data_IF_543360903076
#
_entry.id   IF_543360903076
#
_cell.length_a   1.000
_cell.length_b   1.000
_cell.length_c   1.000
_cell.angle_alpha   90.00
_cell.angle_beta   90.00
_cell.angle_gamma   90.00
#
_symmetry.space_group_name_H-M   'P 1'
#
loop_
_entity.id
_entity.type
_entity.pdbx_description
1 polymer ?
#
# COMPACT_ATOMS: atom_id res chain seq x y z
N UNK A 1 9.02 82.88 1.92
CA UNK A 1 7.98 81.25 2.24
C UNK A 1 7.90 80.87 1.28
N UNK A 2 8.54 79.90 0.92
CA UNK A 2 8.09 78.99 -0.48
C UNK A 2 7.55 77.41 0.58
N UNK A 3 6.49 76.86 -0.32
CA UNK A 3 5.68 75.63 0.71
C UNK A 3 5.79 74.43 -0.14
N UNK A 4 6.59 73.75 0.74
CA UNK A 4 6.56 72.51 -0.57
C UNK A 4 5.27 71.07 0.00
N UNK A 5 4.65 71.54 -0.86
CA UNK A 5 3.18 70.03 -0.57
C UNK A 5 3.97 68.87 -1.07
N UNK A 6 3.66 67.72 -0.06
CA UNK A 6 4.17 66.12 -0.04
C UNK A 6 2.64 65.89 -0.52
N UNK A 7 3.24 64.70 -1.58
CA UNK A 7 1.88 64.35 -2.04
C UNK A 7 2.09 62.64 -1.26
N UNK A 8 1.54 62.41 -0.36
CA UNK A 8 1.46 60.93 -0.48
C UNK A 8 0.99 60.37 -1.57
N UNK A 9 1.68 59.38 -2.08
CA UNK A 9 1.39 57.99 -2.82
C UNK A 9 0.40 57.20 -2.06
N UNK A 10 -0.94 56.33 -2.08
CA UNK A 10 -0.94 55.02 -1.67
C UNK A 10 -0.96 54.52 -3.01
N UNK A 11 -0.03 53.44 -2.47
CA UNK A 11 0.22 52.03 -3.73
C UNK A 11 -0.66 51.08 -2.87
N UNK A 12 -1.76 50.99 -3.87
CA UNK A 12 -2.80 50.06 -3.79
C UNK A 12 -2.13 48.43 -4.01
N UNK A 13 -1.45 47.47 -3.30
CA UNK A 13 -1.11 46.32 -3.06
C UNK A 13 -2.80 45.28 -3.64
N UNK A 14 -2.76 44.77 -4.94
CA UNK A 14 -3.58 44.27 -5.75
C UNK A 14 -3.18 42.63 -5.36
N UNK A 15 -3.75 42.29 -4.54
CA UNK A 15 -3.59 41.13 -3.97
C UNK A 15 -4.56 39.73 -4.70
N UNK A 16 -3.73 39.75 -6.33
CA UNK A 16 -4.31 38.53 -6.72
C UNK A 16 -4.17 37.31 -6.47
N UNK A 17 -5.25 37.25 -5.91
CA UNK A 17 -5.78 35.97 -5.53
C UNK A 17 -6.07 34.77 -6.35
N UNK A 18 -4.69 33.45 -6.39
CA UNK A 18 -5.04 33.06 -6.52
C UNK A 18 -6.06 31.69 -7.14
N UNK A 19 -6.87 31.74 -8.40
CA UNK A 19 -8.09 30.83 -8.51
C UNK A 19 -7.37 29.46 -7.18
N UNK A 20 -8.49 29.39 -6.72
CA UNK A 20 -8.68 28.37 -5.89
C UNK A 20 -9.28 27.54 -6.58
N UNK A 21 -7.89 26.11 -6.78
CA UNK A 21 -8.25 24.80 -7.22
C UNK A 21 -9.38 24.38 -6.78
N UNK A 22 -10.48 23.94 -7.49
CA UNK A 22 -11.51 23.22 -6.99
C UNK A 22 -11.43 22.06 -6.46
N UNK A 23 -11.47 21.87 -5.27
CA UNK A 23 -10.87 20.05 -4.90
C UNK A 23 -12.14 19.64 -5.84
N UNK A 24 -11.61 18.24 -6.15
CA UNK A 24 -12.18 17.86 -7.28
C UNK A 24 -12.65 16.45 -5.79
N UNK A 25 -13.66 16.08 -5.17
CA UNK A 25 -13.66 15.12 -4.16
C UNK A 25 -13.31 13.51 -4.87
N UNK A 26 -12.87 13.19 -4.16
CA UNK A 26 -12.35 11.17 -3.94
C UNK A 26 -13.37 11.09 -4.81
N UNK A 27 -13.18 10.49 -5.69
CA UNK A 27 -13.94 9.35 -6.05
C UNK A 27 -13.00 8.02 -6.93
N UNK A 28 -13.58 6.67 -5.93
CA UNK A 28 -13.15 5.41 -6.79
C UNK A 28 -13.69 5.09 -8.30
N UNK A 29 -14.58 5.37 -8.73
CA UNK A 29 -15.30 5.01 -9.77
C UNK A 29 -15.00 6.01 -10.93
N UNK A 30 -14.33 6.93 -10.66
CA UNK A 30 -13.65 8.43 -11.54
C UNK A 30 -11.86 7.78 -11.73
N UNK A 31 -11.73 7.01 -10.46
CA UNK A 31 -9.88 7.12 -10.57
C UNK A 31 -9.66 5.74 -11.44
N UNK A 32 -8.88 6.92 -12.82
CA UNK A 32 -8.16 5.80 -13.44
C UNK A 32 -6.82 5.28 -13.60
N UNK A 33 -6.18 5.52 -12.67
CA UNK A 33 -4.72 5.47 -12.37
C UNK A 33 -4.33 5.11 -10.47
N UNK A 34 -3.74 3.66 -10.67
CA UNK A 34 -3.83 3.31 -9.26
C UNK A 34 -1.97 2.98 -9.52
N UNK A 35 -1.56 3.60 -8.55
CA UNK A 35 0.08 3.71 -7.77
C UNK A 35 0.13 3.19 -6.78
N UNK A 36 1.17 1.82 -6.91
CA UNK A 36 0.84 1.46 -5.59
C UNK A 36 2.59 0.83 -5.23
N UNK A 37 3.03 1.30 -4.01
CA UNK A 37 4.45 1.16 -3.20
C UNK A 37 3.79 -0.15 -2.15
N UNK A 38 5.32 -0.97 -1.93
CA UNK A 38 5.02 -1.60 -0.87
C UNK A 38 5.85 -2.65 -0.87
N UNK A 39 5.25 -3.67 -0.15
CA UNK A 39 6.61 -5.22 -0.41
C UNK A 39 5.49 -6.26 -0.82
N UNK A 40 6.03 -7.46 -0.63
CA UNK A 40 5.55 -8.69 -0.96
C UNK A 40 3.96 -9.01 -1.02
N UNK A 41 3.08 -8.47 -0.05
CA UNK A 41 1.88 -7.96 -0.28
C UNK A 41 0.90 -7.40 -2.02
N UNK A 42 2.12 -6.81 -1.97
CA UNK A 42 1.60 -5.91 -3.23
C UNK A 42 2.22 -5.82 -4.16
N UNK A 43 3.64 -6.21 -4.53
CA UNK A 43 4.74 -6.84 -5.65
C UNK A 43 3.66 -6.93 -6.80
N UNK A 44 3.48 -7.13 -7.99
CA UNK A 44 3.06 -7.59 -9.28
C UNK A 44 4.36 -7.79 -10.10
N UNK A 45 4.41 -8.88 -10.63
CA UNK A 45 5.17 -9.22 -11.48
C UNK A 45 5.09 -8.97 -13.13
N UNK A 46 6.69 -8.00 -13.68
CA UNK A 46 6.02 -7.86 -14.47
C UNK A 46 7.53 -7.94 -15.94
N UNK A 47 7.56 -7.90 -17.11
CA UNK A 47 8.75 -8.69 -17.43
C UNK A 47 9.70 -8.05 -18.10
N UNK A 48 10.15 -6.47 -17.25
CA UNK A 48 11.32 -5.75 -16.88
C UNK A 48 11.48 -5.65 -15.74
N UNK A 49 10.83 -6.40 -14.81
CA UNK A 49 10.94 -6.44 -13.13
C UNK A 49 12.18 -7.78 -13.29
N UNK A 50 12.25 -7.42 -11.76
CA UNK A 50 13.03 -8.90 -10.74
C UNK A 50 12.26 -10.06 -11.29
N UNK A 51 12.42 -11.15 -11.48
CA UNK A 51 11.25 -11.91 -11.26
C UNK A 51 11.43 -12.30 -9.86
N UNK A 52 9.55 -13.09 -9.38
CA UNK A 52 9.22 -13.23 -8.06
C UNK A 52 9.53 -11.82 -7.10
N UNK A 53 10.25 -10.39 -7.90
CA UNK A 53 9.93 -9.69 -6.61
C UNK A 53 9.78 -8.46 -7.45
N UNK A 54 9.49 -8.05 -8.58
CA UNK A 54 8.87 -6.69 -8.58
C UNK A 54 8.49 -6.57 -10.00
N UNK A 55 7.56 -5.70 -10.33
CA UNK A 55 7.32 -5.03 -11.78
C UNK A 55 8.18 -4.42 -13.00
N UNK A 56 8.72 -4.11 -12.16
CA UNK A 56 9.91 -2.92 -12.77
C UNK A 56 10.94 -3.12 -12.02
N UNK A 57 12.56 -3.05 -12.74
CA UNK A 57 14.00 -3.13 -12.20
C UNK A 57 14.04 -3.60 -10.60
N UNK A 58 15.03 -3.22 -10.15
CA UNK A 58 15.83 -3.86 -9.05
C UNK A 58 16.43 -3.01 -8.18
N UNK A 59 17.36 -2.99 -7.06
CA UNK A 59 18.05 -1.99 -6.49
C UNK A 59 19.60 -1.95 -7.44
N UNK A 60 19.68 -3.18 -8.16
CA UNK A 60 21.25 -3.42 -8.69
C UNK A 60 20.84 -2.49 -10.35
N UNK A 61 19.82 -2.02 -10.79
CA UNK A 61 19.32 -1.39 -11.75
C UNK A 61 17.97 -0.84 -11.74
N UNK A 62 18.06 0.15 -10.95
CA UNK A 62 16.79 1.03 -10.22
C UNK A 62 16.38 2.34 -11.34
N UNK A 63 17.04 2.64 -12.59
CA UNK A 63 16.57 3.25 -13.70
C UNK A 63 16.06 2.65 -14.65
N UNK A 64 15.19 2.95 -15.53
CA UNK A 64 14.25 2.66 -17.02
C UNK A 64 14.21 3.37 -17.48
N UNK A 65 14.39 3.22 -18.59
CA UNK A 65 13.56 3.91 -20.20
C UNK A 65 12.17 4.11 -20.41
N UNK A 66 11.87 5.16 -20.68
CA UNK A 66 10.18 4.70 -21.19
C UNK A 66 9.67 4.12 -21.81
N UNK A 67 10.48 3.61 -22.84
CA UNK A 67 10.17 2.38 -23.64
C UNK A 67 10.06 1.33 -22.89
N UNK A 68 10.81 0.41 -22.08
CA UNK A 68 10.72 -0.19 -20.71
C UNK A 68 9.58 -0.45 -20.11
N UNK A 69 9.30 1.00 -19.22
CA UNK A 69 8.52 1.07 -18.52
C UNK A 69 6.69 0.82 -19.27
N UNK A 70 6.61 1.64 -20.61
CA UNK A 70 5.49 1.84 -21.35
C UNK A 70 5.54 -0.07 -22.21
N UNK A 71 6.64 -0.90 -22.42
CA UNK A 71 6.56 -2.12 -22.76
C UNK A 71 5.92 -2.93 -21.80
N UNK A 72 6.51 -3.08 -20.55
CA UNK A 72 6.95 -3.94 -19.89
C UNK A 72 5.01 -4.16 -19.08
N UNK A 73 4.73 -5.48 -19.04
CA UNK A 73 3.62 -6.72 -19.14
C UNK A 73 3.60 -6.86 -18.08
N UNK A 74 2.32 -6.92 -17.29
CA UNK A 74 1.85 -7.84 -15.66
C UNK A 74 1.85 -8.82 -16.48
N UNK A 75 2.56 -10.17 -15.79
CA UNK A 75 2.85 -11.30 -15.96
C UNK A 75 1.54 -12.46 -15.50
N UNK A 76 0.88 -12.80 -16.05
CA UNK A 76 0.01 -13.94 -15.28
C UNK A 76 0.38 -15.02 -14.83
N UNK A 77 -0.23 -15.51 -13.72
CA UNK A 77 0.52 -16.73 -13.37
C UNK A 77 0.43 -16.91 -11.50
N UNK A 78 0.10 -18.58 -11.23
CA UNK A 78 0.75 -18.95 -9.92
C UNK A 78 2.03 -18.58 -9.09
N UNK A 79 3.14 -18.19 -9.39
CA UNK A 79 4.39 -17.78 -9.37
C UNK A 79 4.75 -16.45 -9.66
N UNK A 80 3.62 -15.52 -10.03
CA UNK A 80 3.93 -14.07 -9.96
C UNK A 80 3.24 -13.00 -8.96
N UNK A 81 3.19 -13.11 -7.90
CA UNK A 81 3.09 -13.07 -6.25
C UNK A 81 3.15 -13.28 -5.92
N UNK A 82 3.16 -12.98 -4.40
CA UNK A 82 3.48 -13.76 -3.29
C UNK A 82 2.33 -14.56 -2.60
N UNK A 83 1.02 -14.76 -3.66
CA UNK A 83 0.00 -15.05 -3.18
C UNK A 83 -0.45 -16.40 -3.86
N UNK A 84 0.44 -16.54 -5.25
CA UNK A 84 -0.03 -18.16 -5.66
C UNK A 84 -0.86 -17.80 -6.56
N UNK A 85 -1.25 -16.43 -6.89
CA UNK A 85 -1.87 -15.95 -7.79
C UNK A 85 -1.84 -14.62 -7.77
N UNK A 86 -3.40 -13.67 -8.40
CA UNK A 86 -3.07 -11.92 -8.47
C UNK A 86 -3.21 -11.97 -7.25
N UNK A 87 -3.08 -10.44 -6.52
CA UNK A 87 -2.76 -9.91 -5.30
C UNK A 87 -3.90 -8.98 -5.21
N UNK A 88 -4.18 -8.60 -4.11
CA UNK A 88 -4.95 -7.69 -4.04
C UNK A 88 -5.49 -6.16 -4.83
N UNK A 89 -4.49 -6.01 -5.44
CA UNK A 89 -4.48 -4.65 -6.18
C UNK A 89 -4.80 -5.29 -7.66
N UNK A 90 -4.09 -6.36 -8.37
CA UNK A 90 -4.07 -7.05 -9.39
C UNK A 90 -6.17 -6.85 -9.15
N UNK A 91 -6.54 -8.16 -8.57
CA UNK A 91 -8.04 -7.91 -8.11
C UNK A 91 -8.72 -6.68 -7.77
N UNK A 92 -8.20 -5.58 -7.04
CA UNK A 92 -9.20 -4.79 -6.97
C UNK A 92 -9.01 -3.65 -8.48
N UNK A 93 -8.15 -3.61 -9.44
CA UNK A 93 -8.01 -2.99 -10.23
C UNK A 93 -8.66 -3.99 -11.78
N UNK A 94 -8.61 -4.91 -11.52
CA UNK A 94 -9.19 -6.06 -12.80
C UNK A 94 -7.70 -6.40 -13.65
N UNK A 95 -6.67 -5.45 -13.29
CA UNK A 95 -5.29 -5.25 -14.36
C UNK A 95 -4.47 -6.79 -14.12
N UNK A 96 -5.11 -7.99 -14.36
CA UNK A 96 -4.07 -9.04 -13.95
C UNK A 96 -3.30 -9.65 -15.13
N UNK A 97 -3.08 -8.65 -16.18
CA UNK A 97 -2.16 -9.36 -17.52
C UNK A 97 -2.03 -8.10 -18.00
N UNK A 98 -0.75 -8.18 -19.14
CA UNK A 98 -0.91 -7.60 -20.09
C UNK A 98 -0.13 -6.06 -19.71
N UNK A 99 -0.17 -5.23 -20.70
CA UNK A 99 0.08 -3.63 -20.11
C UNK A 99 -0.88 -2.81 -19.10
N UNK A 100 -0.25 -2.29 -18.11
CA UNK A 100 -1.03 -1.63 -17.05
C UNK A 100 -1.77 -0.65 -18.03
N UNK A 101 -1.52 0.26 -19.19
CA UNK A 101 -2.34 1.54 -19.91
C UNK A 101 -2.80 1.27 -20.69
N UNK A 102 -3.58 -0.76 -20.83
CA UNK A 102 -4.54 -1.69 -21.55
C UNK A 102 -5.71 -1.45 -20.08
N UNK A 103 -5.44 -1.70 -19.43
CA UNK A 103 -6.49 -1.90 -18.20
C UNK A 103 -7.64 -0.52 -17.94
N UNK A 104 -8.89 -1.00 -17.60
CA UNK A 104 -9.77 -0.19 -17.51
C UNK A 104 -9.32 1.09 -16.21
N UNK A 105 -8.55 0.47 -15.43
CA UNK A 105 -7.87 1.24 -14.54
C UNK A 105 -6.17 0.35 -14.51
N UNK A 106 -5.48 1.85 -14.94
CA UNK A 106 -3.98 1.70 -14.84
C UNK A 106 -3.42 1.47 -13.52
N UNK A 107 -2.67 0.31 -13.88
CA UNK A 107 -2.01 -0.53 -12.34
C UNK A 107 -0.58 -0.26 -12.36
N UNK A 108 0.05 0.59 -11.90
CA UNK A 108 1.61 1.00 -11.82
C UNK A 108 2.22 0.70 -10.56
N UNK A 109 2.70 -0.44 -10.71
CA UNK A 109 3.42 -0.92 -9.55
C UNK A 109 4.51 -0.47 -9.29
N UNK A 110 5.14 0.11 -7.72
CA UNK A 110 6.51 -0.21 -7.75
C UNK A 110 7.01 -1.00 -6.50
N UNK A 111 6.04 -1.47 -5.88
CA UNK A 111 5.86 -2.25 -4.64
C UNK A 111 7.46 -3.32 -5.10
N UNK A 112 8.11 -3.81 -4.04
CA UNK A 112 8.88 -4.59 -4.25
C UNK A 112 9.31 -5.78 -2.98
N UNK A 113 9.22 -7.02 -3.36
CA UNK A 113 9.09 -8.07 -2.40
C UNK A 113 9.99 -7.59 -1.47
N UNK A 114 9.92 -8.44 0.04
CA UNK A 114 10.88 -8.25 0.60
C UNK A 114 11.12 -6.99 1.06
N UNK A 115 10.73 -5.73 0.44
CA UNK A 115 11.23 -4.24 1.08
C UNK A 115 10.92 -3.77 2.36
N UNK A 116 11.54 -3.30 3.18
CA UNK A 116 11.26 -2.44 4.25
C UNK A 116 11.48 -0.96 4.06
N UNK A 117 10.91 -0.03 5.09
CA UNK A 117 10.46 0.96 4.75
C UNK A 117 11.56 2.03 4.49
N UNK A 118 13.46 1.89 5.18
CA UNK A 118 14.11 2.50 4.71
C UNK A 118 15.06 1.50 4.96
N UNK A 119 16.09 1.79 4.67
CA UNK A 119 17.30 1.27 4.91
C UNK A 119 18.27 1.79 6.46
N UNK A 120 17.56 2.40 7.40
CA UNK A 120 17.96 3.41 8.29
C UNK A 120 18.10 2.48 9.89
N UNK A 121 17.02 1.98 9.88
CA UNK A 121 16.72 0.77 10.85
C UNK A 121 16.89 -0.33 10.85
N UNK A 122 16.74 -1.02 9.74
CA UNK A 122 17.15 -2.40 9.16
C UNK A 122 17.41 -2.52 7.80
N UNK A 123 18.53 -3.41 7.60
CA UNK A 123 19.13 -3.87 6.58
C UNK A 123 18.43 -4.59 5.43
N UNK A 124 18.30 -4.15 4.27
CA UNK A 124 18.25 -4.72 3.18
C UNK A 124 18.24 -6.81 2.85
N UNK A 125 16.95 -7.41 2.90
CA UNK A 125 17.18 -8.44 2.85
C UNK A 125 18.14 -9.31 1.82
N UNK A 126 18.14 -8.21 -0.01
CA UNK A 126 18.68 -8.42 -0.68
C UNK A 126 19.58 -7.35 -0.89
N UNK A 127 20.33 -7.38 -1.63
CA UNK A 127 21.03 -6.75 -2.40
C UNK A 127 20.39 -5.67 -3.77
N UNK A 128 19.82 -6.54 -4.03
CA UNK A 128 18.70 -5.90 -4.70
C UNK A 128 17.38 -5.87 -4.49
N UNK A 129 17.36 -5.65 -3.09
CA UNK A 129 16.34 -4.99 -2.56
C UNK A 129 15.76 -3.80 -2.36
N UNK A 130 14.86 -2.81 -3.45
CA UNK A 130 14.23 -1.60 -3.25
C UNK A 130 13.44 -1.35 -2.20
N UNK A 131 14.00 -0.54 -1.20
CA UNK A 131 13.75 -0.30 0.22
C UNK A 131 11.90 0.70 -0.52
N UNK A 132 10.96 0.95 0.20
CA UNK A 132 9.78 1.84 0.02
C UNK A 132 10.45 3.29 -0.33
N UNK A 133 11.65 3.78 0.22
CA UNK A 133 11.86 5.63 0.25
C UNK A 133 12.06 5.38 -1.11
N UNK A 134 12.86 4.35 -1.83
CA UNK A 134 13.68 4.15 -3.06
C UNK A 134 12.77 3.72 -4.07
N UNK A 135 11.72 3.50 -3.81
CA UNK A 135 10.48 2.96 -4.66
C UNK A 135 9.73 4.17 -5.21
N UNK A 136 10.21 4.83 -4.33
CA UNK A 136 9.02 6.81 -4.37
C UNK A 136 9.78 7.02 -5.39
N UNK A 137 11.29 7.59 -4.95
CA UNK A 137 12.42 7.65 -6.33
C UNK A 137 12.65 7.12 -7.31
N UNK A 138 12.25 6.15 -7.56
CA UNK A 138 12.29 5.27 -8.51
C UNK A 138 11.01 5.94 -9.69
N UNK A 139 9.75 5.88 -8.76
CA UNK A 139 8.64 6.38 -9.22
C UNK A 139 9.06 7.97 -9.95
N UNK A 140 9.67 8.89 -8.78
CA UNK A 140 9.38 10.55 -9.05
C UNK A 140 10.72 10.56 -10.38
N UNK A 141 11.42 9.84 -10.32
CA UNK A 141 12.50 10.04 -11.21
C UNK A 141 12.67 9.36 -12.83
N UNK A 142 11.95 8.30 -12.78
CA UNK A 142 12.01 7.43 -13.85
C UNK A 142 10.50 7.22 -13.89
N UNK A 143 9.89 6.52 -13.65
CA UNK A 143 7.75 6.35 -13.78
C UNK A 143 7.35 7.77 -14.09
N UNK A 144 6.99 8.77 -13.14
CA UNK A 144 5.90 9.85 -12.95
C UNK A 144 5.89 10.55 -14.03
N UNK A 145 6.86 11.07 -15.29
CA UNK A 145 6.82 11.68 -16.45
C UNK A 145 6.01 10.76 -17.40
N UNK A 146 6.67 9.77 -17.42
CA UNK A 146 5.70 8.88 -18.79
C UNK A 146 5.11 8.18 -18.59
N UNK A 147 4.35 8.09 -17.28
CA UNK A 147 3.19 7.34 -16.43
C UNK A 147 1.80 8.71 -16.98
N UNK A 148 2.29 9.85 -16.79
CA UNK A 148 1.94 11.09 -16.63
C UNK A 148 0.39 10.80 -16.28
N UNK A 149 -0.07 9.94 -15.08
CA UNK A 149 -1.19 9.95 -14.45
C UNK A 149 -2.11 11.39 -13.99
N UNK A 150 -2.89 11.38 -14.23
CA UNK A 150 -3.81 12.56 -14.15
C UNK A 150 -4.27 12.20 -12.23
N UNK A 151 -3.51 13.45 -11.33
CA UNK A 151 -3.62 13.08 -10.03
C UNK A 151 -4.92 13.15 -9.29
N UNK A 152 -5.38 14.13 -10.43
CA UNK A 152 -7.22 13.92 -9.64
C UNK A 152 -8.04 12.92 -9.80
N UNK A 153 -7.34 12.17 -10.94
CA UNK A 153 -8.15 10.75 -11.42
C UNK A 153 -7.45 9.73 -10.48
N UNK A 154 -6.27 9.72 -9.81
CA UNK A 154 -5.06 8.65 -8.97
C UNK A 154 -5.37 8.25 -7.81
N UNK A 155 -5.54 6.92 -7.00
CA UNK A 155 -4.88 6.81 -5.84
C UNK A 155 -4.08 6.23 -5.63
N UNK A 156 -2.86 7.02 -4.98
CA UNK A 156 -1.87 5.97 -4.60
C UNK A 156 -2.58 5.04 -2.93
N UNK A 157 -1.51 3.97 -3.22
CA UNK A 157 -1.99 2.83 -2.37
C UNK A 157 -0.56 2.35 -2.06
N UNK A 158 -0.22 1.98 -0.82
CA UNK A 158 0.89 2.04 -0.13
C UNK A 158 0.49 0.65 1.24
N UNK A 159 1.21 -0.39 1.02
CA UNK A 159 1.10 -1.46 2.02
C UNK A 159 2.01 -2.04 2.10
N UNK A 160 2.97 -1.82 3.43
CA UNK A 160 4.61 -1.61 3.90
C UNK A 160 4.37 -1.89 5.05
N UNK A 161 5.28 -2.32 5.69
CA UNK A 161 5.89 -2.45 7.00
C UNK A 161 5.39 -4.09 7.87
N UNK A 162 5.50 -5.09 6.65
CA UNK A 162 5.47 -6.47 7.06
C UNK A 162 6.97 -6.74 7.42
N UNK A 163 8.08 -6.52 6.76
CA UNK A 163 9.32 -6.73 7.02
C UNK A 163 9.98 -6.22 7.64
N UNK A 164 9.53 -4.83 7.99
CA UNK A 164 10.08 -3.98 9.11
C UNK A 164 9.94 -4.28 10.81
N UNK A 165 8.42 -5.05 10.96
CA UNK A 165 7.98 -4.82 12.12
C UNK A 165 8.81 -6.74 12.41
N UNK A 166 8.91 -7.34 11.45
CA UNK A 166 9.27 -9.13 11.39
C UNK A 166 11.32 -8.81 11.89
N UNK A 167 11.25 -7.75 11.17
CA UNK A 167 13.04 -7.95 11.16
C UNK A 167 13.52 -6.64 12.49
N UNK A 168 12.69 -5.78 12.98
CA UNK A 168 13.06 -5.58 14.17
C UNK A 168 12.74 -6.25 15.49
N UNK A 169 11.75 -7.66 14.99
CA UNK A 169 10.73 -8.07 16.64
C UNK A 169 11.57 -8.57 17.69
N UNK A 170 12.92 -8.86 16.86
CA UNK A 170 14.00 -9.40 18.27
C UNK A 170 14.96 -8.14 18.78
N UNK A 171 14.71 -7.19 18.07
CA UNK A 171 15.67 -5.48 18.92
C UNK A 171 15.57 -5.91 20.26
N UNK A 172 16.76 -4.87 20.64
CA UNK A 172 16.45 -5.07 22.41
C UNK A 172 16.66 -3.26 22.35
N UNK A 173 15.59 -2.92 23.11
CA UNK A 173 15.76 -1.93 23.27
C UNK A 173 16.42 -1.42 24.43
N UNK A 174 16.86 0.28 24.34
CA UNK A 174 16.87 1.25 23.28
C UNK A 174 17.36 1.32 22.00
N UNK A 175 17.26 1.37 20.87
CA UNK A 175 17.76 1.89 19.64
C UNK A 175 18.16 2.96 19.37
N UNK A 176 19.01 3.37 19.00
CA UNK A 176 19.19 4.59 18.50
C UNK A 176 18.56 5.72 19.16
N UNK A 177 18.54 5.56 20.18
CA UNK A 177 18.10 5.71 21.28
C UNK A 177 16.84 6.14 21.91
N UNK A 178 15.35 5.62 21.19
CA UNK A 178 14.35 5.36 21.21
C UNK A 178 13.94 3.86 22.05
N UNK A 179 13.12 4.30 23.22
CA UNK A 179 13.50 3.71 24.37
C UNK A 179 12.11 2.64 24.21
N UNK A 180 11.21 2.99 23.47
CA UNK A 180 9.52 2.08 23.27
C UNK A 180 9.65 1.98 21.74
N UNK A 181 8.89 0.80 21.51
CA UNK A 181 8.50 0.19 20.45
C UNK A 181 7.41 1.11 19.50
N UNK A 182 6.66 2.22 19.95
CA UNK A 182 6.00 3.34 19.82
C UNK A 182 6.58 4.74 19.20
N UNK A 183 7.70 4.50 20.01
CA UNK A 183 8.85 5.43 19.36
C UNK A 183 9.80 4.97 18.27
N UNK A 184 10.25 3.60 18.54
CA UNK A 184 10.80 3.18 17.16
C UNK A 184 9.87 3.32 15.86
N UNK A 185 8.83 2.82 16.24
CA UNK A 185 7.92 2.31 14.87
C UNK A 185 7.02 3.91 14.45
N UNK A 186 6.90 5.20 14.99
CA UNK A 186 7.12 6.47 14.77
C UNK A 186 7.99 6.78 13.85
N UNK A 187 9.24 6.48 14.47
CA UNK A 187 10.76 7.01 13.58
C UNK A 187 10.59 6.49 12.47
N UNK A 188 10.63 5.15 11.89
CA UNK A 188 10.52 4.50 11.17
C UNK A 188 9.45 4.65 9.60
N UNK A 189 8.04 4.90 10.44
CA UNK A 189 7.06 5.07 9.90
C UNK A 189 7.02 6.90 9.27
N UNK A 190 7.61 7.44 10.14
CA UNK A 190 8.12 8.70 9.50
C UNK A 190 8.59 8.83 8.22
N UNK A 191 9.61 8.20 8.15
CA UNK A 191 10.22 7.88 6.81
C UNK A 191 9.54 7.60 5.20
N UNK A 192 8.76 6.36 5.78
CA UNK A 192 7.64 6.53 4.86
C UNK A 192 6.96 7.62 4.41
N UNK A 193 6.23 8.51 5.22
CA UNK A 193 5.78 9.53 5.03
C UNK A 193 6.50 10.50 4.68
N UNK A 194 7.86 10.98 4.91
CA UNK A 194 8.43 11.37 4.82
C UNK A 194 9.05 11.13 2.79
N UNK A 195 8.83 10.27 2.51
CA UNK A 195 9.16 9.52 0.71
C UNK A 195 7.37 10.27 0.47
N UNK A 196 6.35 9.97 0.63
CA UNK A 196 4.80 10.38 0.19
C UNK A 196 4.92 11.85 -0.26
N UNK A 197 5.84 12.97 0.64
CA UNK A 197 5.62 13.64 0.12
C UNK A 197 5.85 14.59 -0.64
N UNK A 198 6.79 13.74 -1.67
CA UNK A 198 7.16 13.55 -2.79
C UNK A 198 5.83 13.46 -3.91
N UNK A 199 5.41 12.60 -3.80
CA UNK A 199 3.68 11.99 -4.10
C UNK A 199 3.34 13.18 -4.38
N UNK A 200 2.98 13.51 -2.90
CA UNK A 200 1.89 14.81 -2.67
C UNK A 200 2.22 15.94 -3.22
N UNK A 201 3.66 16.44 -3.73
CA UNK A 201 4.38 17.90 -4.15
C UNK A 201 3.96 17.44 -5.92
N UNK A 202 4.41 16.13 -6.49
CA UNK A 202 3.97 16.26 -7.52
C UNK A 202 1.69 16.08 -8.02
N UNK A 203 1.51 16.39 -7.13
CA UNK A 203 -0.22 16.46 -7.29
C UNK A 203 -1.12 15.78 -6.62
N UNK A 204 -0.47 14.38 -6.37
CA UNK A 204 -1.67 13.62 -6.35
C UNK A 204 -2.23 13.79 -4.93
N UNK A 205 -4.08 13.81 -4.42
CA UNK A 205 -4.59 13.81 -3.45
C UNK A 205 -5.71 12.83 -2.69
N UNK A 206 -5.30 11.52 -3.37
CA UNK A 206 -5.79 10.69 -2.96
C UNK A 206 -4.89 8.99 -2.49
N UNK A 207 -4.96 9.32 -0.94
CA UNK A 207 -4.42 7.85 -1.00
C UNK A 207 -4.90 7.16 -0.04
N UNK A 208 -4.82 5.53 -0.64
CA UNK A 208 -4.94 4.36 0.75
C UNK A 208 -4.15 3.90 1.59
N UNK A 209 -3.85 3.67 2.80
CA UNK A 209 -2.87 3.17 3.45
C UNK A 209 -3.69 1.55 4.39
N UNK A 210 -2.95 0.64 4.03
CA UNK A 210 -3.17 -0.69 4.91
C UNK A 210 -2.37 -0.81 5.67
N UNK A 211 -2.97 -1.32 6.97
CA UNK A 211 -2.21 -1.46 8.45
C UNK A 211 -1.86 -2.84 8.06
N UNK A 212 -0.98 -3.32 8.52
CA UNK A 212 -0.39 -4.88 8.82
C UNK A 212 -1.31 -5.86 8.80
N UNK A 213 -1.41 -6.86 8.29
CA UNK A 213 -1.88 -8.07 8.31
C UNK A 213 -1.84 -8.81 9.88
N UNK A 214 -2.84 -9.68 10.24
CA UNK A 214 -3.06 -10.27 11.26
C UNK A 214 -1.55 -11.52 11.35
N UNK A 215 0.00 -11.19 11.21
CA UNK A 215 0.52 -11.46 11.54
C UNK A 215 1.20 -12.72 12.61
N UNK A 216 0.22 -12.43 13.84
CA UNK A 216 0.31 -13.55 15.11
C UNK A 216 -0.45 -14.42 14.82
N UNK A 217 -1.14 -14.66 13.61
CA UNK A 217 -2.17 -15.62 13.49
C UNK A 217 -1.42 -16.79 12.12
N UNK A 218 -0.30 -16.31 11.45
CA UNK A 218 0.59 -17.72 10.40
C UNK A 218 0.87 -18.79 11.38
N UNK A 219 0.98 -19.58 10.44
CA UNK A 219 1.02 -21.22 11.01
C UNK A 219 1.79 -21.57 12.11
N UNK A 220 3.49 -20.52 11.81
CA UNK A 220 4.74 -21.18 13.01
C UNK A 220 4.16 -20.07 14.09
N UNK A 221 3.38 -18.74 14.10
CA UNK A 221 3.09 -17.98 15.39
C UNK A 221 1.88 -18.63 15.86
N UNK A 222 0.57 -19.55 15.68
CA UNK A 222 0.16 -20.64 15.78
C UNK A 222 0.75 -21.90 16.98
N UNK A 223 1.79 -22.50 16.03
CA UNK A 223 2.30 -23.33 16.77
C UNK A 223 3.16 -22.97 18.42
N UNK A 224 3.29 -21.50 18.23
CA UNK A 224 4.36 -20.80 19.15
C UNK A 224 4.02 -19.82 19.16
N UNK A 225 2.89 -19.30 20.68
CA UNK A 225 2.26 -18.14 20.76
C UNK A 225 3.07 -16.74 21.10
N UNK A 226 4.23 -17.29 21.48
CA UNK A 226 5.26 -17.00 22.23
C UNK A 226 6.83 -16.17 20.59
N UNK A 227 6.15 -16.15 19.55
CA UNK A 227 6.50 -16.20 18.79
C UNK A 227 6.49 -14.35 18.02
N UNK A 228 7.59 -13.69 17.72
CA UNK A 228 7.42 -12.28 17.78
C UNK A 228 7.31 -12.22 15.78
N UNK A 229 7.00 -11.03 15.54
CA UNK A 229 6.01 -10.03 16.55
C UNK A 229 4.88 -9.79 16.59
N UNK A 230 4.99 -9.70 18.02
CA UNK A 230 3.81 -10.14 19.36
C UNK A 230 1.97 -9.30 18.67
N UNK A 231 1.31 -9.63 18.85
CA UNK A 231 0.05 -8.92 18.97
C UNK A 231 0.04 -7.48 19.32
N UNK A 232 0.72 -7.33 20.77
CA UNK A 232 0.51 -6.16 21.19
C UNK A 232 2.08 -5.37 20.06
N UNK A 233 2.97 -5.91 19.63
CA UNK A 233 3.81 -5.38 18.74
C UNK A 233 3.11 -4.60 17.31
N UNK A 234 2.05 -5.59 16.88
CA UNK A 234 1.48 -5.42 15.49
C UNK A 234 0.35 -4.06 16.12
N UNK A 235 -0.12 -4.42 17.13
CA UNK A 235 -1.39 -3.51 17.22
C UNK A 235 -0.57 -1.77 17.71
N UNK A 236 0.59 -1.91 18.17
CA UNK A 236 1.19 -1.02 18.39
C UNK A 236 1.56 -0.07 16.77
N UNK A 237 1.97 -0.95 16.06
CA UNK A 237 2.43 -0.04 14.73
C UNK A 237 1.58 -0.21 14.00
N UNK A 238 0.61 -0.33 14.00
CA UNK A 238 -0.76 -0.49 13.31
C UNK A 238 -1.58 1.00 14.21
N UNK A 239 -1.46 1.52 15.00
CA UNK A 239 -1.84 2.58 15.79
C UNK A 239 -0.84 4.00 15.71
N UNK A 240 0.63 3.48 15.42
CA UNK A 240 1.12 4.52 14.88
C UNK A 240 0.98 5.05 13.20
N UNK A 241 1.04 3.82 12.67
CA UNK A 241 0.02 3.93 11.22
C UNK A 241 -1.23 5.02 11.15
N UNK A 242 -2.06 4.66 11.71
CA UNK A 242 -3.14 5.25 12.39
C UNK A 242 -3.29 6.85 12.64
N UNK A 243 -2.34 6.75 13.32
CA UNK A 243 -1.70 8.45 14.08
C UNK A 243 -1.21 9.24 12.74
N UNK A 244 -0.26 8.78 12.70
CA UNK A 244 0.46 9.84 11.54
C UNK A 244 0.09 9.82 10.19
N UNK A 245 -0.88 8.75 9.75
CA UNK A 245 -1.61 9.29 8.80
C UNK A 245 -2.84 10.49 9.23
N UNK A 246 -3.47 10.81 10.41
CA UNK A 246 -4.32 11.50 10.81
C UNK A 246 -3.51 12.64 10.75
N UNK A 247 -2.18 12.67 11.47
CA UNK A 247 -1.49 13.83 10.99
C UNK A 247 -0.96 14.36 9.45
N UNK A 248 -0.95 13.21 8.96
CA UNK A 248 -0.28 13.74 7.03
C UNK A 248 -1.37 14.40 6.79
N UNK A 249 -3.07 14.00 7.20
CA UNK A 249 -4.37 14.40 6.53
C UNK A 249 -4.50 16.05 7.22
N UNK A 250 -3.98 16.34 8.38
CA UNK A 250 -4.24 17.34 9.21
C UNK A 250 -3.13 18.54 8.38
N UNK A 251 -1.69 18.27 7.68
CA UNK A 251 -0.61 18.77 7.32
C UNK A 251 -1.26 18.71 6.06
N UNK A 252 -2.08 18.20 5.53
CA UNK A 252 -2.60 18.41 3.86
C UNK A 252 -3.94 18.14 3.72
N UNK A 253 -4.49 19.37 3.95
CA UNK A 253 -6.40 19.21 4.24
C UNK A 253 -6.94 19.40 2.93
N UNK A 254 -5.87 19.54 1.83
CA UNK A 254 -6.99 19.07 0.43
C UNK A 254 -6.64 17.66 0.35
N UNK A 255 -5.74 17.12 0.88
CA UNK A 255 -6.28 15.49 0.88
C UNK A 255 -7.33 14.47 1.53
N UNK A 256 -7.24 13.35 0.32
CA UNK A 256 -8.24 12.42 0.81
C UNK A 256 -7.53 11.26 1.51
N UNK A 257 -7.20 11.08 2.45
CA UNK A 257 -6.24 9.93 3.16
C UNK A 257 -7.24 8.61 3.72
N UNK A 258 -7.23 7.29 3.48
CA UNK A 258 -8.03 6.85 3.48
C UNK A 258 -7.23 5.83 4.21
N UNK A 259 -7.26 4.95 5.75
CA UNK A 259 -6.51 3.64 6.27
C UNK A 259 -7.44 2.68 6.22
N UNK A 260 -7.43 1.63 5.38
CA UNK A 260 -8.05 0.32 5.33
C UNK A 260 -7.51 -0.77 6.71
N UNK A 261 -8.20 -1.21 7.33
CA UNK A 261 -7.98 -1.77 8.69
C UNK A 261 -7.95 -3.16 8.74
N UNK A 262 -6.69 -3.74 7.68
CA UNK A 262 -6.28 -4.76 7.16
C UNK A 262 -6.06 -5.57 8.49
N UNK A 263 -5.94 -5.51 9.18
CA UNK A 263 -5.67 -6.52 10.51
C UNK A 263 -6.99 -7.36 11.26
N UNK A 264 -7.79 -6.18 11.00
CA UNK A 264 -9.09 -6.95 11.60
C UNK A 264 -10.07 -7.16 10.55
N UNK A 265 -10.28 -7.21 9.59
CA UNK A 265 -10.91 -7.80 8.32
C UNK A 265 -10.10 -9.17 8.21
N UNK A 266 -8.60 -8.86 7.99
CA UNK A 266 -8.02 -10.74 7.79
C UNK A 266 -8.34 -11.41 8.79
N UNK A 267 -8.19 -10.88 10.49
CA UNK A 267 -8.86 -11.28 11.89
C UNK A 267 -10.10 -12.14 11.43
N UNK A 268 -11.11 -11.22 11.08
CA UNK A 268 -12.65 -11.58 10.73
C UNK A 268 -12.50 -12.93 10.09
N UNK A 269 -11.75 -12.91 8.82
CA UNK A 269 -12.01 -13.99 7.36
C UNK A 269 -11.03 -14.90 8.46
N UNK A 270 -10.25 -15.18 8.72
CA UNK A 270 -9.66 -16.30 10.07
C UNK A 270 -10.40 -16.90 10.53
N UNK A 271 -11.33 -16.41 11.38
CA UNK A 271 -12.16 -16.70 12.31
C UNK A 271 -12.94 -17.37 12.07
N UNK A 272 -13.62 -17.13 10.93
CA UNK A 272 -14.95 -17.41 10.15
C UNK A 272 -14.56 -18.21 8.86
N UNK A 273 -13.32 -18.67 8.80
CA UNK A 273 -12.80 -18.83 7.76
C UNK A 273 -13.87 -19.88 6.61
N UNK A 274 -14.48 -21.18 7.47
CA UNK A 274 -15.48 -21.70 6.65
C UNK A 274 -16.23 -21.25 6.07
N UNK A 275 -16.94 -20.03 7.00
CA UNK A 275 -18.11 -19.06 6.02
C UNK A 275 -16.94 -18.35 4.55
N UNK A 276 -15.88 -18.23 4.45
CA UNK A 276 -15.28 -17.62 3.59
C UNK A 276 -14.38 -18.87 2.41
N UNK A 277 -15.13 -20.37 2.52
CA UNK A 277 -14.36 -20.89 1.77
C UNK A 277 -13.27 -21.67 2.00
N UNK A 278 -12.80 -21.28 3.15
CA UNK A 278 -11.18 -21.82 4.26
C UNK A 278 -11.36 -23.43 4.60
N UNK A 279 -10.96 -24.18 4.68
CA UNK A 279 -10.61 -25.32 4.92
C UNK A 279 -9.67 -25.71 5.78
N UNK A 280 -8.57 -24.54 5.57
CA UNK A 280 -6.78 -24.80 5.86
C UNK A 280 -6.49 -23.52 6.44
N UNK A 281 -6.15 -23.26 7.82
CA UNK A 281 -5.63 -21.85 8.55
C UNK A 281 -4.61 -21.69 8.78
N UNK A 282 -4.29 -23.67 9.56
CA UNK A 282 -3.06 -23.85 10.16
C UNK A 282 -1.88 -24.43 9.69
N UNK A 283 -1.85 -24.12 8.07
CA UNK A 283 -0.66 -24.35 7.11
C UNK A 283 -1.27 -24.22 6.32
N UNK A 284 0.17 -24.89 5.27
CA UNK A 284 0.57 -24.12 4.15
C UNK A 284 0.93 -25.50 2.98
N UNK A 285 0.47 -25.66 1.58
CA UNK A 285 1.09 -26.79 0.78
C UNK A 285 2.71 -26.86 0.33
N UNK A 286 3.27 -27.71 1.31
CA UNK A 286 4.40 -27.93 0.73
C UNK A 286 5.07 -27.66 -0.72
N UNK A 287 4.82 -28.07 -1.19
CA UNK A 287 5.06 -27.59 -2.34
C UNK A 287 4.14 -26.64 -3.50
N UNK A 288 3.86 -25.59 -2.54
CA UNK A 288 3.24 -24.80 -2.77
C UNK A 288 3.48 -23.79 -4.52
N UNK A 289 4.93 -24.06 -4.73
CA UNK A 289 5.90 -23.38 -6.36
C UNK A 289 6.00 -24.22 -6.90
N UNK A 290 5.10 -25.64 -7.06
CA UNK A 290 4.96 -26.53 -8.02
C UNK A 290 4.18 -25.82 -9.31
N UNK A 291 4.86 -25.49 -10.14
CA UNK A 291 4.44 -25.43 -11.84
C UNK A 291 2.57 -25.12 -11.78
N UNK A 292 2.62 -26.36 -11.71
CA UNK A 292 0.63 -27.12 -11.67
C UNK A 292 -0.06 -27.07 -10.60
N UNK A 293 0.60 -26.60 -9.23
CA UNK A 293 -0.09 -26.88 -8.07
C UNK A 293 -1.56 -26.50 -8.30
N UNK A 294 -1.64 -25.61 -8.59
CA UNK A 294 -3.57 -24.83 -9.00
C UNK A 294 -4.32 -26.23 -9.26
N UNK A 295 -3.65 -26.97 -10.18
CA UNK A 295 -4.95 -28.17 -11.15
C UNK A 295 -4.40 -29.82 -10.62
N UNK A 296 -2.85 -29.58 -9.91
CA UNK A 296 -2.54 -31.30 -9.70
C UNK A 296 -2.13 -31.06 -8.21
N UNK A 297 -2.89 -30.26 -7.85
CA UNK A 297 -2.60 -30.26 -5.78
C UNK A 297 -2.59 -31.56 -5.06
N UNK A 298 -3.47 -32.19 -5.78
CA UNK A 298 -3.59 -34.04 -5.54
C UNK A 298 -2.56 -34.79 -5.30
N UNK A 299 -1.59 -34.71 -6.44
CA UNK A 299 -0.62 -35.40 -6.60
C UNK A 299 0.56 -34.87 -5.76
N UNK A 300 0.68 -33.59 -5.50
CA UNK A 300 1.62 -33.70 -3.87
C UNK A 300 0.84 -33.31 -2.58
N UNK A 301 -0.14 -34.00 -2.51
CA UNK A 301 -0.95 -34.39 -1.25
C UNK A 301 -1.51 -33.18 -0.77
N UNK A 302 -1.88 -32.16 -1.09
CA UNK A 302 -2.02 -30.93 -0.97
C UNK A 302 -4.14 -30.90 -1.31
N UNK A 303 -4.66 -30.24 -0.29
CA UNK A 303 -6.01 -29.63 -1.17
C UNK A 303 -5.97 -28.49 -2.28
N UNK A 304 -7.12 -28.14 -2.56
CA UNK A 304 -6.79 -26.88 -4.10
C UNK A 304 -6.61 -25.80 -2.77
N UNK A 305 -4.93 -24.83 -3.57
CA UNK A 305 -4.60 -23.66 -3.06
C UNK A 305 -5.55 -22.27 -2.79
N UNK A 306 -7.07 -22.79 -3.20
CA UNK A 306 -8.16 -22.13 -3.03
C UNK A 306 -8.58 -22.30 -1.80
N UNK A 307 -8.49 -23.34 -1.40
CA UNK A 307 -8.91 -23.63 -0.06
C UNK A 307 -8.47 -23.34 1.48
N UNK A 308 -6.80 -23.03 1.03
CA UNK A 308 -6.03 -22.71 2.05
C UNK A 308 -5.91 -20.95 2.41
N UNK A 309 -5.95 -20.66 3.81
CA UNK A 309 -5.78 -18.82 4.00
C UNK A 309 -4.33 -18.46 3.98
N UNK A 310 -2.86 -19.96 4.31
CA UNK A 310 -2.33 -19.38 4.26
C UNK A 310 -1.14 -19.80 2.72
N UNK A 311 -0.76 -19.36 1.61
CA UNK A 311 0.02 -19.61 0.99
C UNK A 311 1.95 -20.25 1.10
N UNK A 312 2.13 -19.46 2.18
CA UNK A 312 3.33 -20.12 2.38
C UNK A 312 3.32 -19.46 4.11
N UNK A 313 4.34 -19.96 4.56
CA UNK A 313 4.74 -19.88 6.28
C UNK A 313 4.76 -17.83 6.44
N UNK A 314 4.37 -16.93 5.53
CA UNK A 314 4.30 -15.99 5.65
C UNK A 314 3.51 -14.55 4.83
N UNK A 315 2.65 -15.92 3.92
CA UNK A 315 1.88 -14.87 2.74
C UNK A 315 0.35 -15.74 2.87
N UNK A 316 -0.31 -14.55 2.34
CA UNK A 316 -2.18 -15.46 2.33
C UNK A 316 -2.22 -15.79 0.77
N UNK A 317 -2.98 -16.84 0.88
CA UNK A 317 -3.44 -17.02 -0.53
C UNK A 317 -4.15 -15.95 -1.60
N UNK A 318 -3.88 -16.44 -3.02
CA UNK A 318 -4.98 -15.11 -3.65
C UNK A 318 -6.14 -15.40 -3.26
N UNK A 319 -7.09 -16.43 -3.21
CA UNK A 319 -8.25 -16.22 -2.47
C UNK A 319 -8.27 -15.41 -1.39
N UNK A 320 -7.59 -15.21 -0.60
CA UNK A 320 -7.61 -13.86 0.45
C UNK A 320 -7.59 -12.60 0.53
N UNK A 321 -6.43 -12.31 -0.65
CA UNK A 321 -6.17 -11.30 -1.55
C UNK A 321 -7.78 -10.55 -2.19
N UNK A 322 -8.45 -11.76 -3.04
CA UNK A 322 -9.76 -11.72 -3.79
C UNK A 322 -10.35 -10.95 -2.65
N UNK A 323 -11.12 -11.62 -1.80
CA UNK A 323 -11.41 -11.17 -0.43
C UNK A 323 -10.91 -9.65 0.36
N UNK A 324 -9.91 -9.81 0.20
CA UNK A 324 -9.20 -8.17 1.10
C UNK A 324 -9.34 -7.46 -0.22
N UNK A 325 -9.21 -7.49 -1.67
CA UNK A 325 -9.50 -6.53 -2.65
C UNK A 325 -10.88 -6.30 -2.86
N UNK A 326 -12.02 -7.23 -2.95
CA UNK A 326 -13.65 -7.14 -2.72
C UNK A 326 -13.79 -5.69 -1.08
N UNK A 327 -13.21 -6.17 -0.20
CA UNK A 327 -13.74 -5.18 0.84
C UNK A 327 -12.68 -4.00 0.89
N UNK A 328 -11.65 -3.85 0.35
CA UNK A 328 -10.97 -2.88 0.15
C UNK A 328 -11.87 -1.64 -1.34
N UNK A 329 -12.70 -2.61 -2.30
CA UNK A 329 -13.26 -2.20 -2.97
C UNK A 329 -14.29 -1.28 -2.29
N UNK A 330 -15.35 -2.51 -1.50
CA UNK A 330 -16.66 -1.94 -0.87
C UNK A 330 -16.25 -0.28 -0.19
N UNK A 331 -14.71 -0.67 0.89
CA UNK A 331 -14.88 0.66 1.11
C UNK A 331 -14.50 1.80 0.57
N UNK A 332 -13.56 1.65 -0.44
CA UNK A 332 -13.60 2.85 -1.45
C UNK A 332 -14.48 3.27 -2.35
N UNK A 333 -15.42 2.78 -2.34
CA UNK A 333 -16.70 2.60 -2.56
C UNK A 333 -17.57 3.83 -2.32
N UNK A 334 -17.47 3.14 -0.74
CA UNK A 334 -18.33 4.60 0.66
C UNK A 334 -17.81 5.12 0.51
N UNK A 335 -15.86 5.60 0.99
CA UNK A 335 -15.70 6.82 1.30
C UNK A 335 -15.36 7.58 -0.26
N UNK A 336 -15.87 7.64 -1.01
CA UNK A 336 -15.91 8.12 -2.39
C UNK A 336 -17.11 9.02 -1.60
N UNK A 337 -16.91 10.51 -2.15
CA UNK A 337 -17.68 11.67 -1.75
C UNK A 337 -19.08 11.48 -2.52
N UNK A 338 -19.55 11.76 -1.60
CA UNK A 338 -21.47 11.22 -1.72
C UNK A 338 -21.56 12.82 -3.01
N UNK A 339 -21.83 12.70 -3.94
CA UNK A 339 -22.92 13.50 -4.87
C UNK A 339 -24.05 13.64 -3.93
N UNK A 340 -24.10 14.78 -3.94
CA UNK A 340 -25.33 15.84 -2.68
C UNK A 340 -26.34 14.25 -2.82
N UNK A 341 -27.25 14.13 -1.77
CA UNK A 341 -28.07 13.57 -1.34
C UNK A 341 -28.42 11.74 -0.79
N UNK A 342 -27.35 11.43 -0.41
CA UNK A 342 -27.56 9.95 0.48
C UNK A 342 -27.18 9.78 1.94
N UNK A 343 -28.21 10.26 2.81
CA UNK A 343 -28.28 9.81 4.07
C UNK A 343 -28.58 8.56 4.26
N UNK A 344 -28.13 7.39 4.10
CA UNK A 344 -27.70 6.23 4.93
C UNK A 344 -26.39 5.94 4.31
N UNK A 345 -25.25 6.44 4.35
CA UNK A 345 -24.27 5.45 4.22
C UNK A 345 -23.91 4.74 5.89
N UNK A 346 -24.47 3.19 6.02
CA UNK A 346 -23.87 2.62 7.09
C UNK A 346 -21.82 2.73 7.37
N UNK A 347 -21.80 3.42 8.18
CA UNK A 347 -20.13 3.40 8.91
C UNK A 347 -19.94 2.04 8.28
N UNK A 348 -18.80 1.82 7.26
CA UNK A 348 -17.78 0.73 7.30
C UNK A 348 -16.89 0.42 8.38
N UNK A 349 -17.60 -0.95 9.07
CA UNK A 349 -16.93 -1.75 10.28
C UNK A 349 -15.17 -1.40 10.26
N UNK A 350 -14.64 -1.57 8.49
CA UNK A 350 -12.97 -1.59 8.31
C UNK A 350 -12.62 -0.41 8.09
N UNK A 351 -11.86 0.26 8.23
CA UNK A 351 -11.53 1.46 8.25
C UNK A 351 -11.17 3.16 8.53
N UNK A 352 -10.86 3.83 7.75
CA UNK A 352 -11.08 5.22 8.43
C UNK A 352 -10.99 6.07 7.18
N UNK A 353 -11.65 7.15 6.81
CA UNK A 353 -11.35 8.15 6.21
C UNK A 353 -11.14 9.56 7.04
N UNK A 354 -9.87 10.38 6.51
CA UNK A 354 -9.61 11.56 7.14
C UNK A 354 -9.49 12.52 5.93
N UNK A 355 -9.91 13.99 6.17
CA UNK A 355 -9.84 14.63 5.15
C UNK A 355 -9.78 16.06 6.30
N UNK A 356 -8.91 16.97 6.01
CA UNK A 356 -8.44 18.05 7.04
C UNK A 356 -8.60 17.50 8.28
N UNK A 357 -8.04 16.14 8.73
CA UNK A 357 -7.59 15.55 9.87
C UNK A 357 -9.22 15.42 10.81
N UNK A 358 -10.21 15.54 9.92
CA UNK A 358 -11.45 15.11 10.70
C UNK A 358 -11.53 14.01 10.06
N UNK A 359 -12.52 12.67 10.96
CA UNK A 359 -12.62 11.52 10.26
C UNK A 359 -14.08 11.39 9.87
N UNK A 360 -14.67 11.07 8.74
CA UNK A 360 -15.75 10.90 8.12
C UNK A 360 -16.10 9.35 7.52
#
# INVERSE_FOLDING_TARGET
MVSKAYLLGWAAAVAIASPAAVETPFSWKNTEHVLTFGDSYTFVQGTEGRWAYSFIGSQLNISFTPEQLLGDRIVPGQNTSSAGGPNWVQELTGCKEGRPRDCEKQLWGFAYAGADISTTFVSLHWNHTISYEKQVEQWDTYGKSVINADPAKSLVASYIGINDINDMANFQLPVNGLSSWEELYTAVIAEQFAALETVYKAGHRNFLFLNLPPLDKNPASQLNPARLPSTDMIKTFNSVVNQTTKAFSEKHADATVLVFDTYSWLTEVFENAASYGFTNTTSFCPSYKAWDIDTNYAAYGCQPIYEYFWYNSGHITYHVHELLAQKVNEFLVQKSASGCGGKNQTLSAWGTRWVGGEST
#
